data_IF_001977346816
#
_entry.id   IF_001977346816
#
_cell.length_a   1.000
_cell.length_b   1.000
_cell.length_c   1.000
_cell.angle_alpha   90.00
_cell.angle_beta   90.00
_cell.angle_gamma   90.00
#
_symmetry.space_group_name_H-M   'P 1'
#
loop_
_entity.id
_entity.type
_entity.pdbx_description
1 polymer ?
#
# COMPACT_ATOMS: atom_id res chain seq x y z
N UNK A 1 -6.92 -28.48 -18.96
CA UNK A 1 -7.38 -28.06 -17.12
C UNK A 1 -6.96 -26.85 -16.58
N UNK A 2 -7.92 -26.21 -16.46
CA UNK A 2 -8.29 -24.85 -15.20
C UNK A 2 -7.12 -23.75 -15.73
N UNK A 3 -8.07 -22.12 -15.80
CA UNK A 3 -7.58 -20.87 -16.32
C UNK A 3 -7.44 -20.71 -14.69
N UNK A 4 -6.09 -21.17 -14.33
CA UNK A 4 -5.79 -19.99 -12.85
C UNK A 4 -5.32 -18.87 -13.17
N UNK A 5 -6.76 -18.16 -12.87
CA UNK A 5 -6.39 -16.39 -12.45
C UNK A 5 -5.49 -16.43 -11.68
N UNK A 6 -4.41 -16.27 -11.71
CA UNK A 6 -3.94 -15.78 -10.18
C UNK A 6 -4.29 -14.62 -9.43
N UNK A 7 -4.88 -14.53 -8.33
CA UNK A 7 -5.16 -13.85 -7.17
C UNK A 7 -4.43 -13.00 -6.92
N UNK A 8 -4.25 -11.94 -7.83
CA UNK A 8 -3.07 -11.03 -7.17
C UNK A 8 -3.98 -9.60 -8.02
N UNK A 9 -3.70 -8.15 -7.14
CA UNK A 9 -4.55 -7.07 -7.01
C UNK A 9 -3.68 -6.33 -8.15
N UNK A 10 -4.12 -5.61 -9.11
CA UNK A 10 -3.31 -4.80 -9.72
C UNK A 10 -2.78 -3.92 -9.06
N UNK A 11 -1.48 -3.19 -9.19
CA UNK A 11 -0.97 -2.12 -9.33
C UNK A 11 -1.65 -0.64 -9.22
N UNK A 12 -1.60 0.04 -7.77
CA UNK A 12 -2.54 1.02 -7.12
C UNK A 12 -4.00 0.22 -6.61
N UNK A 13 -4.40 -0.29 -6.64
CA UNK A 13 -5.53 -1.02 -6.14
C UNK A 13 -5.65 -0.42 -4.76
N UNK A 14 -6.53 0.13 -4.41
CA UNK A 14 -6.90 0.90 -2.74
C UNK A 14 -6.99 -0.18 -1.86
N UNK A 15 -6.41 -0.79 -1.09
CA UNK A 15 -6.29 -1.17 0.63
C UNK A 15 -7.51 -0.59 1.51
N UNK A 16 -7.40 0.53 1.39
CA UNK A 16 -8.33 1.55 2.54
C UNK A 16 -7.56 2.99 2.39
N UNK A 17 -8.51 3.72 3.35
CA UNK A 17 -8.39 4.99 3.44
C UNK A 17 -7.82 5.55 4.91
N UNK A 18 -6.91 6.65 5.14
CA UNK A 18 -6.62 6.82 6.40
C UNK A 18 -7.88 8.37 6.37
N UNK A 19 -8.24 8.01 7.69
CA UNK A 19 -8.72 9.63 8.02
C UNK A 19 -8.34 9.45 9.71
N UNK A 20 -7.70 11.20 9.58
CA UNK A 20 -7.47 11.46 10.86
C UNK A 20 -7.47 13.09 10.70
N UNK A 21 -7.11 13.81 11.70
CA UNK A 21 -7.87 14.97 12.10
C UNK A 21 -7.00 15.56 13.44
N UNK A 22 -6.08 16.72 12.94
CA UNK A 22 -5.49 17.27 13.81
C UNK A 22 -6.41 18.79 14.48
N UNK A 23 -6.62 18.53 15.92
CA UNK A 23 -7.58 20.09 16.36
C UNK A 23 -6.94 21.25 16.02
N UNK A 24 -5.31 21.36 15.76
CA UNK A 24 -4.61 22.55 15.44
C UNK A 24 -4.23 22.97 13.98
N UNK A 25 -5.13 22.07 13.47
CA UNK A 25 -4.57 21.74 11.65
C UNK A 25 -2.98 21.62 11.47
N UNK A 26 -2.54 20.70 11.98
CA UNK A 26 -1.39 20.37 11.96
C UNK A 26 -0.78 19.35 10.53
N UNK A 27 0.09 19.56 10.10
CA UNK A 27 0.29 18.76 8.78
C UNK A 27 0.69 16.92 9.12
N UNK A 28 -0.12 16.24 9.09
CA UNK A 28 -0.20 14.95 8.92
C UNK A 28 0.74 13.77 8.54
N UNK A 29 1.49 13.19 8.88
CA UNK A 29 2.45 12.50 8.31
C UNK A 29 2.32 10.64 8.99
N UNK A 30 2.20 9.64 7.89
CA UNK A 30 2.33 8.46 7.62
C UNK A 30 3.49 7.64 7.42
N UNK A 31 3.33 7.07 8.31
CA UNK A 31 4.55 5.73 7.68
C UNK A 31 3.56 4.34 8.21
N UNK A 32 4.30 3.11 7.38
CA UNK A 32 4.39 1.63 7.91
C UNK A 32 5.20 1.27 8.37
N UNK A 33 5.30 1.17 9.60
CA UNK A 33 6.36 0.98 10.60
C UNK A 33 6.58 -0.75 10.33
N UNK A 34 5.89 -1.68 10.21
CA UNK A 34 5.97 -3.11 9.94
C UNK A 34 5.13 -3.79 9.26
N UNK A 35 5.15 -5.27 8.45
CA UNK A 35 4.74 -5.99 8.18
C UNK A 35 4.57 -5.57 6.51
N UNK A 36 5.54 -4.88 6.03
CA UNK A 36 5.20 -4.38 4.73
C UNK A 36 6.78 -4.53 4.32
N UNK A 37 7.47 -5.86 4.53
CA UNK A 37 8.92 -6.13 4.05
C UNK A 37 8.85 -5.60 2.39
N UNK A 38 10.07 -5.65 2.07
CA UNK A 38 10.40 -5.73 0.56
C UNK A 38 10.94 -7.13 0.05
N UNK A 39 10.24 -8.26 -0.21
CA UNK A 39 10.88 -9.16 -0.37
C UNK A 39 11.14 -10.17 -1.45
N UNK A 40 10.83 -9.34 -2.49
CA UNK A 40 11.45 -9.58 -4.24
C UNK A 40 13.05 -8.23 -4.30
N UNK A 41 13.29 -7.56 -3.65
CA UNK A 41 14.71 -6.45 -3.77
C UNK A 41 14.69 -5.94 -4.95
N UNK A 42 13.61 -5.16 -5.40
CA UNK A 42 13.68 -4.14 -5.82
C UNK A 42 13.33 -2.39 -5.77
N UNK A 43 13.59 -2.93 -3.58
CA UNK A 43 13.41 -1.57 -3.50
C UNK A 43 11.89 -1.08 -3.63
N UNK A 44 10.74 -1.54 -3.92
CA UNK A 44 9.40 -1.37 -3.67
C UNK A 44 8.63 -2.13 -2.90
N UNK A 45 8.44 -1.57 -1.88
CA UNK A 45 7.21 -2.31 -0.44
C UNK A 45 6.02 -2.77 -1.63
N UNK A 46 5.43 -3.79 -0.79
CA UNK A 46 3.82 -4.41 -1.21
C UNK A 46 2.83 -3.32 -1.06
N UNK A 47 3.13 -2.15 -0.25
CA UNK A 47 2.12 -0.91 -0.02
C UNK A 47 2.87 0.19 -0.05
N UNK A 48 2.06 1.47 -0.13
CA UNK A 48 2.41 2.45 -0.09
C UNK A 48 1.24 3.55 0.49
N UNK A 49 1.30 4.17 1.28
CA UNK A 49 1.02 5.74 1.95
C UNK A 49 0.54 6.77 0.59
N UNK A 50 0.13 6.61 -0.21
CA UNK A 50 -0.35 8.03 -0.84
C UNK A 50 -1.09 9.13 0.28
N UNK A 51 -0.83 9.95 -0.58
CA UNK A 51 -1.76 11.77 0.82
C UNK A 51 -2.85 11.14 1.62
N UNK A 52 -3.73 10.31 1.41
CA UNK A 52 -4.55 9.80 2.02
C UNK A 52 -5.09 8.42 1.81
N UNK A 53 -4.46 7.46 1.26
CA UNK A 53 -4.83 6.26 1.26
C UNK A 53 -3.82 5.72 0.99
N UNK A 54 -3.88 3.86 1.10
CA UNK A 54 -2.81 2.85 1.32
C UNK A 54 -3.04 2.18 0.19
N UNK A 55 -2.27 1.44 -0.86
CA UNK A 55 -2.71 1.29 -2.14
C UNK A 55 -2.04 0.07 -2.31
N UNK A 56 -1.70 -0.77 -2.83
CA UNK A 56 -0.94 -1.99 -3.65
C UNK A 56 -0.12 -1.76 -4.38
N UNK A 57 1.12 -1.65 -4.14
CA UNK A 57 2.54 -1.00 -5.03
C UNK A 57 2.66 -2.03 -5.94
N UNK A 58 4.02 -2.06 -6.73
CA UNK A 58 4.39 -2.57 -8.01
C UNK A 58 4.98 -4.32 -7.55
N UNK A 59 5.00 -4.34 -6.19
CA UNK A 59 5.99 -5.30 -5.87
C UNK A 59 3.66 -6.39 -5.69
N UNK A 60 4.05 -7.27 -7.11
CA UNK A 60 2.88 -8.26 -7.32
C UNK A 60 3.62 -9.11 -8.34
N UNK A 61 4.83 -9.47 -8.80
CA UNK A 61 5.44 -10.42 -9.30
C UNK A 61 6.88 -10.10 -9.10
#
# INVERSE_FOLDING_TARGET
MINLALLTSPNGTVVGTINATDPDNNPLTYTITDGNPDTDGDSIKAFAISSCRVRVCRDNL
#
